data_IF_072143462330
#
_entry.id   IF_072143462330
#
_cell.length_a   1.000
_cell.length_b   1.000
_cell.length_c   1.000
_cell.angle_alpha   90.00
_cell.angle_beta   90.00
_cell.angle_gamma   90.00
#
_symmetry.space_group_name_H-M   'P 1'
#
loop_
_entity.id
_entity.type
_entity.pdbx_description
1 polymer ?
#
# COMPACT_ATOMS: atom_id res chain seq x y z
N UNK A 1 -24.50 17.22 31.54
CA UNK A 1 -24.93 17.21 30.16
C UNK A 1 -23.51 15.98 29.46
N UNK A 2 -22.37 16.37 29.57
CA UNK A 2 -21.23 15.40 29.36
C UNK A 2 -21.03 14.14 29.77
N UNK A 3 -22.04 13.56 30.78
CA UNK A 3 -21.40 11.97 31.33
C UNK A 3 -22.22 11.28 30.57
N UNK A 4 -22.86 11.55 29.32
CA UNK A 4 -23.91 10.95 28.66
C UNK A 4 -23.14 10.26 27.34
N UNK A 5 -22.25 11.60 26.64
CA UNK A 5 -21.27 11.29 25.62
C UNK A 5 -20.36 10.80 25.51
N UNK A 6 -19.92 11.28 26.69
CA UNK A 6 -18.49 10.34 27.72
C UNK A 6 -18.49 9.06 27.87
N UNK A 7 -19.48 8.35 28.00
CA UNK A 7 -19.25 6.95 27.93
C UNK A 7 -19.89 6.14 26.30
N UNK A 8 -20.47 6.83 25.55
CA UNK A 8 -20.24 6.10 23.84
C UNK A 8 -18.66 6.45 23.86
N UNK A 9 -18.02 7.32 23.77
CA UNK A 9 -16.38 7.58 23.72
C UNK A 9 -15.66 5.90 24.37
N UNK A 10 -16.33 5.91 25.41
CA UNK A 10 -15.56 4.47 26.39
C UNK A 10 -15.67 3.53 25.69
N UNK A 11 -17.31 3.36 25.54
CA UNK A 11 -17.35 2.15 24.81
C UNK A 11 -16.91 1.91 23.48
N UNK A 12 -16.68 3.18 22.84
CA UNK A 12 -16.17 2.92 21.29
C UNK A 12 -14.94 2.77 21.56
N UNK A 13 -13.53 3.02 22.54
CA UNK A 13 -12.43 2.73 22.75
C UNK A 13 -12.39 1.62 23.23
N UNK A 14 -12.80 0.83 24.72
CA UNK A 14 -12.74 0.09 25.01
C UNK A 14 -13.66 -1.24 24.57
N UNK A 15 -14.75 -1.51 24.41
CA UNK A 15 -15.46 -2.52 23.73
C UNK A 15 -14.64 -3.34 22.20
N UNK A 16 -13.94 -2.44 21.07
CA UNK A 16 -13.08 -3.22 20.48
C UNK A 16 -11.94 -3.58 20.87
N UNK A 17 -10.60 -2.94 21.74
CA UNK A 17 -10.29 -3.44 22.59
C UNK A 17 -10.53 -4.37 23.24
N UNK A 18 -11.32 -4.83 24.14
CA UNK A 18 -11.67 -6.04 25.16
C UNK A 18 -12.19 -7.20 24.21
N UNK A 19 -12.84 -7.26 22.82
CA UNK A 19 -12.71 -7.87 21.95
C UNK A 19 -11.77 -8.51 21.07
N UNK A 20 -10.53 -7.61 20.87
CA UNK A 20 -9.32 -8.43 20.73
C UNK A 20 -8.53 -9.33 21.35
N UNK A 21 -9.04 -8.62 22.81
CA UNK A 21 -8.45 -9.97 24.24
C UNK A 21 -8.98 -11.71 23.56
N UNK A 22 -9.69 -11.68 22.94
CA UNK A 22 -11.01 -12.83 22.43
C UNK A 22 -10.43 -13.23 20.69
N UNK A 23 -9.62 -12.65 20.43
CA UNK A 23 -9.29 -12.77 18.67
C UNK A 23 -8.35 -13.48 18.65
N UNK A 24 -8.67 -14.83 17.36
CA UNK A 24 -8.19 -15.99 17.06
C UNK A 24 -7.96 -15.81 15.71
N UNK A 25 -7.81 -15.27 15.15
CA UNK A 25 -7.93 -15.05 13.77
C UNK A 25 -6.40 -14.96 13.40
N UNK A 26 -5.38 -15.47 12.15
CA UNK A 26 -4.45 -14.74 11.73
C UNK A 26 -3.27 -15.79 13.28
N UNK A 27 -3.82 -16.80 13.83
CA UNK A 27 -2.85 -17.35 14.71
C UNK A 27 -2.79 -16.37 15.94
N UNK A 28 -3.76 -15.48 16.20
CA UNK A 28 -3.61 -14.82 17.34
C UNK A 28 -2.62 -13.34 16.87
N UNK A 29 -2.18 -13.37 15.46
CA UNK A 29 -1.38 -11.57 15.04
C UNK A 29 -2.44 -10.97 15.06
N UNK A 30 -2.27 -10.01 15.96
CA UNK A 30 -2.85 -8.38 15.83
C UNK A 30 -2.06 -7.65 15.56
N UNK A 31 -2.42 -7.12 13.79
CA UNK A 31 -2.24 -6.06 12.91
C UNK A 31 -2.30 -4.67 13.75
N UNK A 32 -1.20 -3.47 13.17
CA UNK A 32 -1.44 -2.09 13.62
C UNK A 32 -3.03 -1.74 12.90
N UNK A 33 -3.49 -2.23 11.22
CA UNK A 33 -4.13 -1.41 11.10
C UNK A 33 -5.51 -1.61 11.22
N UNK A 34 -5.53 -2.98 12.21
CA UNK A 34 -6.62 -3.61 12.55
C UNK A 34 -7.49 -2.58 13.76
N UNK A 35 -6.46 -1.28 14.01
CA UNK A 35 -7.30 -0.61 15.40
C UNK A 35 -7.64 0.97 14.71
N UNK A 36 -7.48 0.83 13.45
CA UNK A 36 -7.47 2.03 12.14
C UNK A 36 -8.95 2.69 12.73
N UNK A 37 -10.37 1.75 13.16
CA UNK A 37 -11.57 2.11 13.16
C UNK A 37 -11.65 2.52 15.55
N UNK A 38 -10.65 2.07 16.29
CA UNK A 38 -10.42 3.15 17.57
C UNK A 38 -9.98 4.51 17.60
N UNK A 39 -8.59 4.44 16.19
CA UNK A 39 -8.00 5.49 16.54
C UNK A 39 -8.47 7.09 16.57
N UNK A 40 -9.40 7.25 15.90
CA UNK A 40 -10.58 8.96 16.20
C UNK A 40 -11.17 9.33 17.31
N UNK A 41 -11.37 7.54 17.79
CA UNK A 41 -11.81 7.77 19.71
C UNK A 41 -10.91 8.12 20.38
N UNK A 42 -9.78 7.02 20.44
CA UNK A 42 -8.51 8.12 20.65
C UNK A 42 -7.93 9.33 20.89
N UNK A 43 -8.06 10.16 19.60
CA UNK A 43 -7.79 11.53 19.71
C UNK A 43 -8.72 12.47 19.91
N UNK A 44 -9.56 12.16 20.37
CA UNK A 44 -11.07 12.66 21.09
C UNK A 44 -10.73 12.89 22.41
N UNK A 45 -10.69 11.69 22.99
CA UNK A 45 -10.31 11.72 24.49
C UNK A 45 -8.36 12.54 24.26
N UNK A 46 -7.77 12.08 23.87
CA UNK A 46 -6.26 12.76 24.00
C UNK A 46 -6.28 14.50 23.89
N UNK A 47 -7.20 15.12 22.88
CA UNK A 47 -7.66 16.06 22.33
C UNK A 47 -8.57 17.05 23.72
N UNK A 48 -9.50 16.33 24.68
CA UNK A 48 -10.15 16.77 25.77
C UNK A 48 -9.11 16.57 26.81
N UNK A 49 -8.32 15.71 26.88
CA UNK A 49 -7.53 16.12 28.00
C UNK A 49 -6.02 16.79 27.53
N UNK A 50 -6.07 17.36 26.67
CA UNK A 50 -5.14 17.93 26.09
C UNK A 50 -5.68 19.82 26.70
N UNK A 51 -7.03 19.95 26.29
CA UNK A 51 -7.91 21.21 26.88
C UNK A 51 -8.09 20.94 28.35
N UNK A 52 -7.94 19.93 29.09
CA UNK A 52 -8.59 19.82 30.26
C UNK A 52 -7.06 20.70 30.59
N UNK A 53 -5.95 20.30 30.35
CA UNK A 53 -4.83 20.31 30.68
C UNK A 53 -4.30 22.31 30.56
N UNK A 54 -5.29 22.74 30.00
CA UNK A 54 -5.22 23.99 29.45
C UNK A 54 -5.87 24.93 30.39
N UNK A 55 -6.42 24.32 31.06
CA UNK A 55 -7.25 24.91 31.74
C UNK A 55 -7.05 25.22 34.00
N UNK A 56 -5.57 24.30 33.61
CA UNK A 56 -4.97 24.28 34.84
C UNK A 56 -3.82 25.48 35.38
N UNK A 57 -4.00 26.49 34.21
CA UNK A 57 -3.15 28.12 34.43
C UNK A 57 -2.06 27.95 33.59
N UNK A 58 -1.26 28.99 33.66
CA UNK A 58 -0.22 29.32 32.46
C UNK A 58 0.64 27.63 32.70
N UNK A 59 1.18 27.18 33.73
CA UNK A 59 1.61 25.75 33.39
C UNK A 59 1.24 25.33 32.55
N UNK A 60 -0.46 24.42 32.15
CA UNK A 60 -0.71 23.92 31.67
C UNK A 60 -0.55 24.07 30.01
N UNK A 61 -0.76 25.88 29.87
CA UNK A 61 -0.88 25.84 28.74
C UNK A 61 0.71 26.33 28.29
N UNK A 62 1.66 25.81 29.20
CA UNK A 62 3.35 25.65 28.51
C UNK A 62 3.25 25.09 28.23
N UNK A 63 3.05 23.65 29.00
CA UNK A 63 2.88 22.45 28.85
C UNK A 63 2.20 22.19 27.24
N UNK A 64 1.07 22.29 26.78
CA UNK A 64 0.27 21.86 26.03
C UNK A 64 0.94 22.56 24.74
N UNK A 65 1.68 23.93 24.77
CA UNK A 65 2.27 24.32 23.49
C UNK A 65 3.68 23.65 23.17
N UNK A 66 4.73 23.63 24.25
CA UNK A 66 5.46 22.72 24.35
C UNK A 66 5.54 21.18 23.60
N UNK A 67 4.01 20.54 24.02
CA UNK A 67 3.60 19.19 23.33
C UNK A 67 3.54 19.56 21.68
N UNK A 68 2.74 20.62 21.46
CA UNK A 68 2.39 21.03 20.20
C UNK A 68 3.99 20.79 19.31
N UNK A 69 4.35 21.87 19.84
CA UNK A 69 5.89 22.07 19.10
C UNK A 69 6.79 20.69 18.50
N UNK A 70 6.43 20.05 20.06
CA UNK A 70 7.21 18.96 19.67
C UNK A 70 6.72 18.15 18.69
N UNK A 71 5.70 17.80 19.01
CA UNK A 71 4.70 17.06 17.78
C UNK A 71 4.47 17.48 16.45
N UNK A 72 4.62 18.97 16.17
CA UNK A 72 4.75 19.43 14.95
C UNK A 72 5.76 18.76 14.23
N UNK A 73 7.43 19.52 15.04
CA UNK A 73 8.60 18.97 14.57
C UNK A 73 9.40 18.01 14.20
N UNK A 74 8.41 16.54 15.27
CA UNK A 74 8.70 15.84 14.71
C UNK A 74 7.85 15.36 13.38
N UNK A 75 6.40 15.33 13.35
CA UNK A 75 6.06 15.04 12.60
C UNK A 75 6.49 15.78 10.70
N UNK A 76 7.10 17.21 10.78
CA UNK A 76 7.67 17.88 9.88
C UNK A 76 8.53 17.11 9.22
N UNK A 77 9.67 16.60 10.05
CA UNK A 77 10.93 15.93 10.15
C UNK A 77 10.02 14.32 9.26
N UNK A 78 9.27 13.74 9.96
CA UNK A 78 9.03 12.62 9.16
C UNK A 78 8.05 12.78 7.84
N UNK A 79 7.20 13.84 7.77
CA UNK A 79 6.75 14.57 6.51
C UNK A 79 7.81 14.43 5.45
N UNK A 80 8.96 15.54 5.78
CA UNK A 80 10.07 15.82 4.78
C UNK A 80 10.71 14.60 4.48
N UNK A 81 10.93 13.75 5.53
CA UNK A 81 11.78 12.51 4.90
C UNK A 81 11.04 11.56 4.29
N UNK A 82 9.57 11.76 4.43
CA UNK A 82 8.71 11.07 3.34
C UNK A 82 8.85 11.43 1.92
N UNK A 83 8.53 12.95 2.08
CA UNK A 83 8.66 13.07 0.02
C UNK A 83 10.06 13.50 -0.07
N UNK A 84 11.12 13.10 0.24
CA UNK A 84 12.80 13.23 0.02
C UNK A 84 12.85 11.76 -0.15
N UNK A 85 11.93 10.64 0.14
CA UNK A 85 12.15 9.63 0.03
C UNK A 85 11.64 9.12 -1.78
N UNK A 86 12.42 8.73 -2.70
CA UNK A 86 12.43 8.71 -4.07
C UNK A 86 10.54 8.64 -4.62
N UNK A 87 11.35 7.94 -5.68
CA UNK A 87 9.77 7.20 -6.40
C UNK A 87 9.22 6.20 -5.85
N UNK A 88 10.05 5.22 -5.61
CA UNK A 88 10.03 4.05 -4.63
C UNK A 88 8.48 3.47 -5.46
N UNK A 89 7.66 2.80 -4.21
CA UNK A 89 6.59 1.93 -4.61
C UNK A 89 5.53 2.94 -4.34
N UNK A 90 5.41 4.22 -4.95
CA UNK A 90 4.23 5.09 -5.29
C UNK A 90 3.57 4.92 -7.07
N UNK A 91 2.20 5.27 -6.34
CA UNK A 91 1.56 5.40 -7.40
C UNK A 91 1.60 5.96 -8.64
N UNK A 92 2.37 6.98 -8.61
CA UNK A 92 3.61 7.71 -9.91
C UNK A 92 4.08 6.60 -10.43
N UNK A 93 5.39 5.90 -9.97
CA UNK A 93 6.02 5.05 -10.68
C UNK A 93 4.95 3.54 -10.72
N UNK A 94 4.13 3.30 -10.30
CA UNK A 94 3.00 2.14 -10.49
C UNK A 94 2.50 2.55 -11.96
N UNK A 95 2.15 3.67 -12.27
CA UNK A 95 1.41 4.57 -13.47
C UNK A 95 2.29 4.69 -14.61
N UNK A 96 3.55 4.88 -13.74
CA UNK A 96 4.79 5.05 -15.57
C UNK A 96 4.71 3.49 -15.66
N UNK A 97 4.97 2.21 -14.62
CA UNK A 97 5.15 0.81 -15.16
C UNK A 97 4.03 0.34 -15.65
N UNK A 98 2.88 1.02 -15.46
CA UNK A 98 1.76 0.32 -16.77
C UNK A 98 1.11 1.36 -17.69
N UNK A 99 1.80 2.90 -17.80
CA UNK A 99 2.03 3.44 -19.03
C UNK A 99 3.29 3.06 -20.25
N UNK A 100 4.10 2.19 -19.45
CA UNK A 100 5.32 1.67 -19.95
C UNK A 100 4.60 0.19 -20.99
N UNK A 101 4.01 -0.66 -20.05
CA UNK A 101 3.40 -1.47 -20.97
C UNK A 101 2.53 -1.22 -21.76
N UNK A 102 1.63 -0.53 -21.46
CA UNK A 102 0.72 -0.36 -23.14
C UNK A 102 1.42 0.15 -24.27
N UNK A 103 2.55 1.09 -23.82
CA UNK A 103 3.22 1.56 -24.92
C UNK A 103 4.05 0.66 -25.78
N UNK A 104 4.26 -0.36 -25.08
CA UNK A 104 5.33 -1.36 -25.43
C UNK A 104 4.03 -2.45 -26.09
N UNK A 105 3.03 -3.03 -25.48
CA UNK A 105 1.73 -3.77 -26.23
C UNK A 105 1.21 -2.62 -27.36
N UNK A 106 1.12 -1.18 -28.14
CA UNK A 106 0.88 -0.75 -28.48
C UNK A 106 -0.97 -1.27 -28.76
N UNK A 107 -1.22 -1.80 -29.82
CA UNK A 107 -2.42 -2.27 -29.70
C UNK A 107 -2.53 -4.04 -30.08
N UNK A 108 -1.50 -4.62 -29.73
CA UNK A 108 -1.42 -5.64 -29.76
C UNK A 108 -1.55 -6.60 -28.77
N UNK A 109 -2.21 -7.76 -28.52
CA UNK A 109 -2.87 -8.45 -27.17
C UNK A 109 -1.62 -8.83 -26.63
N UNK A 110 -2.14 -8.97 -24.87
CA UNK A 110 -0.98 -9.06 -24.10
C UNK A 110 -1.80 -9.41 -22.92
N UNK A 111 -0.59 -10.26 -22.07
CA UNK A 111 -1.29 -10.88 -20.95
C UNK A 111 -0.21 -9.72 -19.74
N UNK A 112 -0.42 -9.89 -18.63
CA UNK A 112 -0.14 -9.54 -17.51
C UNK A 112 0.09 -10.43 -16.22
N UNK A 113 1.47 -10.30 -15.99
CA UNK A 113 1.52 -11.08 -14.39
C UNK A 113 2.49 -10.07 -13.54
N UNK A 114 2.36 -10.22 -12.32
CA UNK A 114 2.52 -9.29 -11.04
C UNK A 114 3.10 -10.18 -9.60
N UNK A 115 4.19 -9.58 -9.31
CA UNK A 115 4.53 -9.65 -8.41
C UNK A 115 4.54 -8.70 -6.90
N UNK A 116 4.49 -8.53 -6.03
CA UNK A 116 3.50 -7.57 -5.09
C UNK A 116 4.13 -8.35 -3.86
N UNK A 117 4.95 -7.77 -2.26
CA UNK A 117 5.19 -8.94 -1.34
C UNK A 117 4.04 -8.34 -0.22
N UNK A 118 3.43 -9.37 0.27
CA UNK A 118 3.55 -10.78 0.20
C UNK A 118 2.96 -11.70 -0.64
N UNK A 119 3.07 -11.65 -1.86
CA UNK A 119 2.41 -12.13 -3.42
C UNK A 119 1.31 -11.89 -3.27
N UNK A 120 0.99 -10.09 -3.13
CA UNK A 120 -0.63 -9.68 -3.25
C UNK A 120 -0.75 -8.74 -4.52
N UNK A 121 -1.20 -9.21 -5.87
CA UNK A 121 -1.05 -8.60 -7.01
C UNK A 121 -2.55 -7.60 -6.89
N UNK A 122 -3.31 -7.84 -6.50
CA UNK A 122 -4.67 -7.14 -6.27
C UNK A 122 -4.12 -5.46 -6.80
N UNK A 123 -3.64 -5.20 -6.16
CA UNK A 123 -3.02 -3.27 -6.66
C UNK A 123 -2.83 -3.39 -7.75
N UNK A 124 -2.08 -4.03 -8.80
CA UNK A 124 -2.00 -4.30 -9.85
C UNK A 124 -2.88 -4.67 -10.80
N UNK A 125 -3.79 -5.85 -10.43
CA UNK A 125 -4.80 -5.48 -11.32
C UNK A 125 -5.78 -4.76 -10.88
N UNK A 126 -5.99 -3.82 -9.84
CA UNK A 126 -6.87 -2.97 -9.80
C UNK A 126 -6.65 -1.63 -10.90
N UNK A 127 -5.15 -1.62 -10.83
CA UNK A 127 -4.67 -0.29 -11.00
C UNK A 127 -4.82 -0.32 -13.24
N UNK A 128 -4.64 -1.81 -13.46
CA UNK A 128 -4.61 -2.10 -15.07
C UNK A 128 -6.29 -2.21 -15.39
N UNK A 129 -7.13 -2.42 -14.51
CA UNK A 129 -8.89 -2.30 -14.80
C UNK A 129 -9.04 -0.80 -14.22
N UNK A 130 -8.84 -0.26 -13.63
CA UNK A 130 -9.06 1.45 -13.72
C UNK A 130 -8.38 2.03 -14.46
N UNK A 131 -7.21 2.27 -14.44
CA UNK A 131 -6.43 2.98 -14.77
C UNK A 131 -6.10 2.72 -16.18
N UNK A 132 -4.96 1.47 -16.38
CA UNK A 132 -5.04 1.33 -17.74
C UNK A 132 -6.33 0.86 -18.61
N UNK A 133 -7.19 0.61 -18.25
CA UNK A 133 -8.86 0.45 -19.32
C UNK A 133 -9.33 2.27 -18.93
N UNK A 134 -9.27 2.64 -18.44
CA UNK A 134 -9.61 4.21 -18.48
C UNK A 134 -8.85 4.88 -19.73
N UNK A 135 -6.99 4.61 -19.31
CA UNK A 135 -6.38 5.49 -20.25
C UNK A 135 -6.15 5.34 -21.31
N UNK A 136 -6.14 3.62 -21.68
CA UNK A 136 -6.08 2.72 -22.84
C UNK A 136 -7.30 1.98 -24.01
N UNK A 137 -8.64 2.26 -22.98
CA UNK A 137 -9.46 1.81 -23.48
C UNK A 137 -9.36 0.09 -23.85
N UNK A 138 -8.61 -0.48 -22.76
CA UNK A 138 -8.65 -2.16 -22.90
C UNK A 138 -7.77 -2.48 -21.40
N UNK A 139 -8.18 -4.19 -21.53
CA UNK A 139 -7.34 -4.53 -20.70
C UNK A 139 -6.37 -5.58 -21.06
N UNK A 140 -5.13 -6.57 -20.05
CA UNK A 140 -4.75 -7.48 -20.52
C UNK A 140 -6.13 -8.31 -20.76
N UNK A 141 -5.18 -9.85 -21.86
CA UNK A 141 -6.02 -10.61 -22.05
C UNK A 141 -5.55 -11.45 -21.13
N UNK A 142 -7.27 -12.83 -20.73
CA UNK A 142 -7.30 -13.62 -19.94
C UNK A 142 -7.06 -14.69 -20.70
N UNK A 143 -6.90 -15.21 -22.00
CA UNK A 143 -6.17 -16.03 -22.81
C UNK A 143 -4.93 -15.99 -23.13
N UNK A 144 -4.03 -17.57 -23.07
CA UNK A 144 -2.85 -16.65 -23.25
C UNK A 144 -2.34 -16.79 -24.69
N UNK A 145 -1.28 -15.67 -24.64
CA UNK A 145 -1.18 -14.87 -25.91
C UNK A 145 0.31 -14.58 -25.88
N UNK A 146 0.88 -14.27 -27.34
CA UNK A 146 2.32 -14.14 -27.33
C UNK A 146 2.71 -13.17 -26.29
N UNK A 147 2.58 -12.34 -26.34
CA UNK A 147 3.36 -11.03 -25.51
C UNK A 147 2.52 -11.18 -24.30
N UNK A 148 4.19 -11.06 -23.05
CA UNK A 148 3.53 -11.21 -21.73
C UNK A 148 4.56 -10.00 -21.10
N UNK A 149 3.88 -9.41 -20.10
CA UNK A 149 4.31 -7.86 -19.52
C UNK A 149 4.53 -8.40 -18.12
N UNK A 150 5.66 -8.63 -17.40
CA UNK A 150 6.25 -8.85 -16.19
C UNK A 150 6.19 -7.84 -15.19
N UNK A 151 5.54 -7.07 -13.97
CA UNK A 151 6.35 -6.43 -13.10
C UNK A 151 6.06 -7.15 -11.41
N UNK A 152 7.53 -6.39 -10.92
CA UNK A 152 7.34 -6.75 -9.81
C UNK A 152 8.39 -6.05 -8.56
N UNK A 153 7.87 -5.57 -7.57
CA UNK A 153 8.78 -4.94 -6.43
C UNK A 153 9.68 -5.84 -5.41
N UNK A 154 10.94 -5.44 -5.23
CA UNK A 154 11.59 -6.13 -4.35
C UNK A 154 11.08 -6.43 -3.05
N UNK A 155 11.24 -7.81 -2.82
CA UNK A 155 10.48 -8.10 -1.34
C UNK A 155 12.16 -8.34 -0.38
N UNK A 156 12.08 -7.25 0.28
CA UNK A 156 13.79 -6.94 1.22
C UNK A 156 13.06 -8.22 2.08
N UNK A 157 11.90 -8.78 2.65
CA UNK A 157 12.21 -9.40 3.78
C UNK A 157 12.33 -10.66 3.13
N UNK A 158 11.73 -11.03 1.93
CA UNK A 158 11.60 -12.86 1.71
C UNK A 158 12.17 -12.88 0.50
N UNK A 159 13.29 -11.92 -0.10
CA UNK A 159 13.61 -11.90 -1.09
C UNK A 159 13.80 -13.87 -2.36
N UNK A 160 13.69 -14.83 -1.51
CA UNK A 160 13.60 -16.11 -2.22
C UNK A 160 11.93 -16.02 -2.90
N UNK A 161 11.27 -15.23 -2.54
CA UNK A 161 9.91 -15.54 -2.86
C UNK A 161 9.89 -14.93 -4.26
N UNK A 162 10.63 -13.72 -4.64
CA UNK A 162 11.00 -13.13 -5.27
C UNK A 162 11.41 -13.61 -6.64
N UNK A 163 12.75 -13.78 -6.41
CA UNK A 163 13.37 -15.61 -6.75
C UNK A 163 12.21 -16.72 -7.76
N UNK A 164 11.94 -17.17 -6.82
CA UNK A 164 11.22 -18.26 -7.31
C UNK A 164 9.75 -17.68 -8.22
N UNK A 165 9.46 -16.68 -7.82
CA UNK A 165 8.29 -15.95 -8.68
C UNK A 165 9.38 -15.81 -10.40
N UNK A 166 10.72 -15.42 -10.24
CA UNK A 166 11.29 -14.82 -11.47
C UNK A 166 11.95 -15.99 -12.49
N UNK A 167 12.35 -17.60 -11.44
CA UNK A 167 12.79 -18.76 -11.86
C UNK A 167 11.56 -19.46 -12.90
N UNK A 168 10.14 -18.97 -12.09
CA UNK A 168 8.90 -19.42 -12.39
C UNK A 168 8.75 -18.74 -13.88
N UNK A 169 8.51 -17.26 -14.08
CA UNK A 169 8.56 -16.82 -15.29
C UNK A 169 9.41 -17.30 -16.35
N UNK A 170 10.40 -17.61 -15.84
CA UNK A 170 11.54 -17.77 -17.37
C UNK A 170 11.20 -19.23 -17.93
N UNK A 171 10.76 -20.01 -17.44
CA UNK A 171 9.77 -21.23 -17.72
C UNK A 171 8.50 -20.72 -18.61
N UNK A 172 7.53 -19.72 -18.34
CA UNK A 172 6.66 -19.24 -19.10
C UNK A 172 7.24 -18.43 -20.68
N UNK A 173 8.14 -17.60 -20.11
CA UNK A 173 8.23 -16.63 -21.12
C UNK A 173 9.81 -16.15 -21.61
N UNK A 174 10.39 -15.70 -22.66
CA UNK A 174 11.31 -15.45 -23.04
C UNK A 174 11.52 -13.69 -22.78
N UNK A 175 12.70 -13.28 -22.20
CA UNK A 175 13.10 -11.80 -22.10
C UNK A 175 13.29 -11.27 -23.45
N UNK A 176 12.55 -10.26 -24.02
CA UNK A 176 12.40 -9.78 -25.72
C UNK A 176 13.11 -8.09 -25.02
N UNK A 177 12.60 -7.77 -23.77
CA UNK A 177 13.52 -6.10 -24.10
C UNK A 177 14.15 -6.29 -22.29
N UNK A 178 15.42 -5.57 -22.05
CA UNK A 178 15.84 -5.37 -20.63
C UNK A 178 15.00 -4.82 -19.99
N UNK A 179 15.39 -4.73 -18.53
CA UNK A 179 14.52 -4.45 -17.32
C UNK A 179 14.41 -2.84 -17.65
N UNK A 180 13.24 -2.05 -17.32
CA UNK A 180 13.06 -0.87 -17.02
C UNK A 180 12.27 -0.80 -15.93
N UNK A 181 13.12 0.66 -15.04
CA UNK A 181 12.24 0.92 -13.21
C UNK A 181 12.38 2.26 -13.55
N UNK A 182 10.79 2.22 -12.47
CA UNK A 182 10.49 3.71 -11.88
C UNK A 182 10.63 3.50 -10.41
N UNK A 183 10.93 4.13 -10.01
CA UNK A 183 11.76 3.77 -8.08
C UNK A 183 11.99 2.54 -7.99
N UNK A 184 11.07 1.59 -7.35
CA UNK A 184 11.56 0.69 -7.11
C UNK A 184 10.61 -0.63 -7.70
N UNK A 185 9.96 -0.35 -8.73
CA UNK A 185 9.34 -1.12 -9.65
C UNK A 185 10.02 -1.39 -11.00
N UNK A 186 10.01 -2.85 -11.37
CA UNK A 186 11.24 -3.39 -12.41
C UNK A 186 10.05 -3.88 -13.04
N UNK A 187 9.91 -3.60 -14.57
CA UNK A 187 8.69 -4.12 -15.67
C UNK A 187 9.75 -4.91 -16.71
N UNK A 188 9.33 -5.89 -17.15
CA UNK A 188 9.65 -6.75 -18.07
C UNK A 188 8.89 -7.05 -19.61
N UNK A 189 9.07 -6.93 -20.80
CA UNK A 189 8.45 -7.35 -21.61
C UNK A 189 9.31 -8.49 -22.35
N UNK A 190 8.42 -10.00 -22.19
CA UNK A 190 8.29 -10.93 -22.60
C UNK A 190 8.15 -11.73 -24.10
N UNK A 191 8.15 -13.01 -24.35
CA UNK A 191 7.59 -13.75 -24.94
C UNK A 191 7.19 -15.24 -24.59
N UNK A 192 5.99 -15.34 -24.65
CA UNK A 192 5.55 -16.85 -24.12
C UNK A 192 6.34 -17.81 -25.03
N UNK A 193 6.85 -19.14 -24.36
CA UNK A 193 7.41 -20.00 -25.15
C UNK A 193 5.91 -20.97 -25.46
N UNK A 194 4.98 -20.80 -25.02
CA UNK A 194 3.48 -21.57 -25.34
C UNK A 194 2.41 -20.59 -25.40
N UNK A 195 1.72 -20.58 -26.28
CA UNK A 195 0.59 -19.75 -26.67
C UNK A 195 -0.76 -20.16 -27.74
N UNK A 196 -2.03 -19.53 -27.31
CA UNK A 196 -2.99 -20.11 -28.26
C UNK A 196 -4.04 -21.04 -27.35
N UNK A 197 -5.05 -21.45 -28.17
CA UNK A 197 -5.99 -22.18 -27.81
C UNK A 197 -5.48 -23.54 -27.14
N UNK A 198 -6.13 -23.75 -26.08
CA UNK A 198 -6.08 -25.37 -26.04
C UNK A 198 -7.28 -25.56 -25.63
#
# INVERSE_FOLDING_TARGET
MFLKESKLLLLWLFVPLLGYFFYQGNHGYVWDYYFTGVVPAFFLIFSVGLYYLTKQGLAGKVIVCAFLIVFSFSNLYSIRNYLKAGIGIKLEAQKKAIDWIYSQAGKEEFNADFYVPPQIYYSYSYLMRWYGAGEYGREPETKLVKNLYTLYEPDGEHPQFLQAWLDRQDTIGKIIKDNYSWGDITVQKRERIYYGEQ
#
